data_IF_604686534566
#
_entry.id   IF_604686534566
#
_cell.length_a   1.000
_cell.length_b   1.000
_cell.length_c   1.000
_cell.angle_alpha   90.00
_cell.angle_beta   90.00
_cell.angle_gamma   90.00
#
_symmetry.space_group_name_H-M   'P 1'
#
loop_
_entity.id
_entity.type
_entity.pdbx_description
1 polymer ?
#
# COMPACT_ATOMS: atom_id res chain seq x y z
N UNK A 1 -12.46 -28.23 -3.13
CA UNK A 1 -11.92 -27.49 -3.31
C UNK A 1 -10.33 -26.98 -2.24
N UNK A 2 -9.57 -26.93 -3.09
CA UNK A 2 -7.98 -27.52 -2.16
C UNK A 2 -7.83 -26.18 -1.90
N UNK A 3 -7.71 -26.16 -0.11
CA UNK A 3 -7.44 -25.10 0.44
C UNK A 3 -5.54 -24.36 0.44
N UNK A 4 -5.74 -23.39 -0.09
CA UNK A 4 -4.55 -22.97 -0.49
C UNK A 4 -4.02 -22.06 0.51
N UNK A 5 -3.39 -22.26 1.12
CA UNK A 5 -2.45 -21.69 2.41
C UNK A 5 -1.32 -20.43 1.80
N UNK A 6 -1.54 -19.47 2.00
CA UNK A 6 -0.42 -18.68 2.16
C UNK A 6 0.45 -18.11 2.78
N UNK A 7 1.21 -18.89 2.98
CA UNK A 7 2.41 -18.25 4.41
C UNK A 7 3.54 -17.61 3.62
N UNK A 8 3.53 -16.45 4.34
CA UNK A 8 4.49 -15.18 4.02
C UNK A 8 5.61 -15.46 4.90
N UNK A 9 6.68 -15.63 4.55
CA UNK A 9 7.96 -15.55 5.24
C UNK A 9 9.27 -15.13 4.84
N UNK A 10 9.91 -13.99 5.59
CA UNK A 10 11.08 -13.05 5.35
C UNK A 10 12.60 -14.33 5.28
N UNK A 11 12.89 -14.36 3.90
CA UNK A 11 13.87 -14.85 4.16
C UNK A 11 15.18 -14.07 3.74
N UNK A 12 16.39 -14.62 4.54
CA UNK A 12 17.75 -14.08 4.77
C UNK A 12 18.71 -14.36 3.33
N UNK A 13 19.17 -13.58 2.44
CA UNK A 13 19.96 -14.04 1.41
C UNK A 13 21.58 -14.61 2.16
N UNK A 14 22.14 -15.46 2.05
CA UNK A 14 23.40 -15.86 2.00
C UNK A 14 24.37 -15.10 1.49
N UNK A 15 25.20 -14.55 2.37
CA UNK A 15 25.91 -13.42 2.35
C UNK A 15 27.52 -13.67 0.96
N UNK A 16 27.85 -14.95 1.62
CA UNK A 16 28.49 -15.41 1.19
C UNK A 16 28.66 -16.08 -0.16
N UNK A 17 27.47 -16.41 -0.30
CA UNK A 17 27.12 -17.41 -1.52
C UNK A 17 26.29 -16.35 -2.56
N UNK A 18 26.41 -15.28 -2.32
CA UNK A 18 25.67 -14.43 -3.45
C UNK A 18 25.95 -13.23 -3.19
N UNK A 19 27.25 -13.04 -3.38
CA UNK A 19 28.24 -11.82 -3.70
C UNK A 19 27.97 -11.09 -5.01
N UNK A 20 28.37 -11.88 -5.78
CA UNK A 20 27.42 -11.12 -7.13
C UNK A 20 26.04 -10.90 -7.43
N UNK A 21 25.68 -12.01 -6.83
CA UNK A 21 24.28 -11.74 -7.15
C UNK A 21 23.27 -10.92 -6.39
N UNK A 22 24.00 -10.99 -5.29
CA UNK A 22 23.10 -9.75 -3.91
C UNK A 22 23.14 -8.31 -5.15
N UNK A 23 24.23 -8.03 -5.73
CA UNK A 23 25.01 -6.65 -6.37
C UNK A 23 24.03 -6.49 -7.19
N UNK A 24 23.66 -7.20 -8.28
CA UNK A 24 21.87 -7.79 -8.99
C UNK A 24 21.38 -7.22 -8.83
N UNK A 25 20.85 -7.99 -7.43
CA UNK A 25 19.35 -8.27 -7.00
C UNK A 25 18.94 -6.77 -6.32
N UNK A 26 20.20 -6.06 -5.74
CA UNK A 26 20.32 -4.62 -5.25
C UNK A 26 19.96 -3.45 -6.10
N UNK A 27 20.34 -4.08 -7.74
CA UNK A 27 20.56 -2.44 -8.29
C UNK A 27 19.01 -2.57 -9.36
N UNK A 28 18.54 -4.02 -9.39
CA UNK A 28 17.46 -4.67 -9.76
C UNK A 28 16.60 -3.90 -9.15
N UNK A 29 16.29 -4.10 -7.74
CA UNK A 29 15.53 -3.30 -7.10
C UNK A 29 15.33 -2.33 -7.17
N UNK A 30 16.52 -1.27 -7.17
CA UNK A 30 16.28 0.05 -7.01
C UNK A 30 15.62 0.70 -8.34
N UNK A 31 16.08 -0.27 -9.61
CA UNK A 31 15.71 0.40 -10.48
C UNK A 31 14.02 -0.06 -10.97
N UNK A 32 13.31 -1.11 -10.02
CA UNK A 32 12.30 -1.57 -10.46
C UNK A 32 11.15 -0.45 -9.61
N UNK A 33 12.02 -0.24 -8.22
CA UNK A 33 11.24 0.97 -7.36
C UNK A 33 11.03 2.40 -8.40
N UNK A 34 12.02 2.78 -9.07
CA UNK A 34 12.25 3.93 -9.87
C UNK A 34 11.42 3.96 -10.51
N UNK A 35 10.97 2.53 -11.48
CA UNK A 35 9.90 2.41 -12.37
C UNK A 35 8.32 2.53 -12.10
N UNK A 36 8.50 1.46 -10.92
CA UNK A 36 7.04 1.68 -10.49
C UNK A 36 6.21 3.32 -9.80
N UNK A 37 7.59 4.00 -9.54
CA UNK A 37 7.32 5.38 -8.85
C UNK A 37 6.73 6.44 -10.17
N UNK A 38 7.73 5.83 -11.49
CA UNK A 38 7.29 6.89 -12.92
C UNK A 38 5.82 6.04 -13.49
N UNK A 39 5.71 4.52 -13.46
CA UNK A 39 4.29 4.32 -13.56
C UNK A 39 3.27 4.82 -13.00
N UNK A 40 3.52 4.95 -11.83
CA UNK A 40 2.42 5.22 -11.17
C UNK A 40 1.96 7.19 -11.50
N UNK A 41 3.18 8.05 -11.81
CA UNK A 41 2.96 9.02 -12.10
C UNK A 41 2.53 9.35 -13.28
N UNK A 42 2.93 8.42 -14.24
CA UNK A 42 2.03 7.94 -16.04
C UNK A 42 0.84 7.79 -15.43
N UNK A 43 0.05 6.82 -14.74
CA UNK A 43 -1.59 6.59 -14.57
C UNK A 43 -2.05 7.86 -13.86
N UNK A 44 -1.48 8.14 -12.92
CA UNK A 44 -1.96 9.32 -12.31
C UNK A 44 -2.45 10.72 -13.18
N UNK A 45 -1.15 10.58 -14.36
CA UNK A 45 -1.96 11.75 -15.18
C UNK A 45 -3.05 11.32 -16.15
N UNK A 46 -2.47 10.21 -16.70
CA UNK A 46 -3.99 9.71 -17.57
C UNK A 46 -5.11 9.75 -16.75
N UNK A 47 -5.39 9.37 -15.61
CA UNK A 47 -6.25 9.25 -14.88
C UNK A 47 -6.84 10.88 -14.53
N UNK A 48 -5.97 11.69 -14.38
CA UNK A 48 -6.54 13.19 -14.37
C UNK A 48 -6.86 13.66 -15.07
N UNK A 49 -6.41 13.52 -16.61
CA UNK A 49 -6.66 13.74 -18.38
C UNK A 49 -7.98 13.47 -18.55
N UNK A 50 -8.42 12.00 -18.10
CA UNK A 50 -9.30 11.26 -18.72
C UNK A 50 -10.16 10.63 -18.11
N UNK A 51 -10.35 10.91 -16.52
CA UNK A 51 -11.08 10.42 -15.24
C UNK A 51 -10.72 8.44 -15.43
N UNK A 52 -10.45 7.83 -16.09
CA UNK A 52 -10.49 6.36 -15.96
C UNK A 52 -8.83 5.90 -17.20
N UNK A 53 -8.93 4.98 -16.76
CA UNK A 53 -7.84 4.01 -17.60
C UNK A 53 -8.52 3.35 -18.50
N UNK A 54 -8.29 3.13 -19.73
CA UNK A 54 -8.54 2.44 -20.79
C UNK A 54 -7.33 1.12 -20.81
N UNK A 55 -7.91 -0.24 -21.73
CA UNK A 55 -6.71 -0.76 -22.19
C UNK A 55 -5.85 -0.56 -22.99
N UNK A 56 -5.91 0.44 -23.87
CA UNK A 56 -5.47 1.64 -24.97
C UNK A 56 -4.46 2.25 -24.10
N UNK A 57 -4.73 2.99 -23.15
CA UNK A 57 -4.25 3.75 -22.42
C UNK A 57 -3.03 3.00 -21.33
N UNK A 58 -3.48 1.80 -20.79
CA UNK A 58 -2.53 0.83 -20.39
C UNK A 58 -1.59 0.33 -21.35
N UNK A 59 -1.87 -0.16 -22.78
CA UNK A 59 -0.99 -0.19 -23.74
C UNK A 59 0.43 0.79 -24.36
N UNK A 60 -0.24 1.99 -24.46
CA UNK A 60 0.84 2.79 -23.96
C UNK A 60 1.87 3.04 -23.39
N UNK A 61 1.10 3.04 -22.07
CA UNK A 61 2.34 3.14 -21.08
C UNK A 61 3.44 2.14 -21.00
N UNK A 62 2.51 0.40 -21.45
CA UNK A 62 3.58 -0.69 -21.20
C UNK A 62 4.57 0.02 -22.35
N UNK A 63 3.79 0.38 -23.81
CA UNK A 63 5.10 0.08 -25.18
C UNK A 63 6.44 1.21 -24.25
N UNK A 64 6.26 2.25 -24.02
CA UNK A 64 6.46 3.43 -23.48
C UNK A 64 7.76 3.00 -22.12
N UNK A 65 7.18 1.71 -21.25
CA UNK A 65 7.98 1.50 -20.44
C UNK A 65 9.20 0.54 -20.78
N UNK A 66 8.84 -0.81 -21.95
CA UNK A 66 9.39 -1.00 -22.32
C UNK A 66 10.35 -0.66 -23.35
N UNK A 67 10.07 0.76 -24.02
CA UNK A 67 11.28 1.46 -24.99
C UNK A 67 12.75 2.24 -23.76
N UNK A 68 11.89 2.88 -22.72
CA UNK A 68 12.28 3.84 -21.67
C UNK A 68 13.63 2.41 -21.07
N UNK A 69 12.98 1.27 -20.60
CA UNK A 69 13.92 0.71 -19.85
C UNK A 69 14.35 -0.80 -20.08
N UNK A 70 13.78 -1.09 -21.94
CA UNK A 70 14.19 -2.39 -22.44
C UNK A 70 13.99 -3.73 -21.56
N UNK A 71 12.91 -3.70 -20.47
CA UNK A 71 12.22 -4.75 -19.26
C UNK A 71 11.53 -5.28 -20.48
N UNK A 72 11.32 -7.01 -19.85
CA UNK A 72 10.24 -7.67 -20.39
C UNK A 72 9.26 -7.75 -20.22
N UNK A 73 7.90 -7.49 -21.31
CA UNK A 73 6.79 -7.61 -20.97
C UNK A 73 5.92 -8.20 -19.57
N UNK A 74 6.81 -9.09 -19.20
CA UNK A 74 6.40 -10.01 -17.93
C UNK A 74 6.56 -8.75 -16.59
N UNK A 75 7.68 -8.25 -16.40
CA UNK A 75 8.27 -7.18 -15.49
C UNK A 75 7.35 -5.84 -15.17
N UNK A 76 7.34 -5.55 -16.99
CA UNK A 76 6.02 -4.17 -17.16
C UNK A 76 5.21 -4.54 -16.77
N UNK A 77 4.02 -5.74 -17.35
CA UNK A 77 2.81 -6.06 -16.47
C UNK A 77 2.51 -6.23 -15.04
N UNK A 78 4.03 -6.78 -14.66
CA UNK A 78 4.15 -6.60 -12.62
C UNK A 78 3.98 -5.35 -12.45
N UNK A 79 4.32 -4.45 -12.96
CA UNK A 79 4.57 -2.85 -12.63
C UNK A 79 3.56 -2.45 -12.82
N UNK A 80 3.20 -2.58 -14.16
CA UNK A 80 1.47 -1.97 -14.33
C UNK A 80 0.35 -2.33 -13.33
N UNK A 81 0.71 -3.70 -13.45
CA UNK A 81 -0.81 -4.56 -12.10
C UNK A 81 -0.90 -3.49 -11.15
N UNK A 82 0.50 -3.93 -10.81
CA UNK A 82 0.62 -3.35 -9.28
C UNK A 82 0.36 -1.78 -8.51
N UNK A 83 0.66 -1.11 -9.90
CA UNK A 83 0.68 0.78 -9.98
C UNK A 83 -1.38 0.83 -9.88
N UNK A 84 -1.55 0.21 -10.52
CA UNK A 84 -3.18 0.27 -11.05
C UNK A 84 -3.79 -0.28 -9.90
N UNK A 85 -3.45 -1.53 -9.26
CA UNK A 85 -4.23 -1.93 -8.14
C UNK A 85 -3.48 -0.81 -6.86
N UNK A 86 -2.47 -0.22 -6.55
CA UNK A 86 -2.49 0.74 -5.81
C UNK A 86 -3.11 1.95 -6.22
N UNK A 87 -3.29 2.71 -7.33
CA UNK A 87 -4.28 3.85 -7.56
C UNK A 87 -5.97 3.74 -7.31
N UNK A 88 -6.31 2.51 -7.20
CA UNK A 88 -7.52 2.49 -7.16
C UNK A 88 -7.88 2.25 -5.42
N UNK A 89 -6.71 1.38 -4.88
CA UNK A 89 -7.08 1.51 -3.20
C UNK A 89 -6.82 2.32 -2.65
N UNK A 90 -5.87 3.46 -3.27
CA UNK A 90 -6.39 4.77 -2.57
C UNK A 90 -7.47 5.78 -3.32
N UNK A 91 -7.83 5.17 -4.13
CA UNK A 91 -9.42 6.00 -4.20
C UNK A 91 -10.27 4.90 -3.29
N UNK A 92 -10.49 3.99 -3.51
CA UNK A 92 -11.15 3.88 -1.98
C UNK A 92 -11.00 3.96 -1.30
N UNK A 93 -9.85 4.08 -0.87
CA UNK A 93 -9.33 4.60 0.66
C UNK A 93 -10.30 6.09 1.11
N UNK A 94 -9.95 7.01 0.08
CA UNK A 94 -10.27 8.30 0.06
C UNK A 94 -11.89 8.52 0.33
N UNK A 95 -12.31 7.71 -0.53
CA UNK A 95 -14.24 7.59 -0.46
C UNK A 95 -14.45 7.09 0.75
N UNK A 96 -13.71 5.97 1.50
CA UNK A 96 -13.82 5.43 2.94
C UNK A 96 -13.51 6.81 3.83
N UNK A 97 -12.62 7.77 4.12
CA UNK A 97 -12.19 8.99 4.27
C UNK A 97 -13.08 10.02 4.73
N UNK A 98 -13.86 10.31 3.20
CA UNK A 98 -15.07 11.10 3.01
C UNK A 98 -16.30 10.39 3.61
N UNK A 99 -16.70 9.81 3.58
CA UNK A 99 -17.90 8.83 4.21
C UNK A 99 -17.63 8.80 5.74
N UNK A 100 -16.51 8.57 6.29
CA UNK A 100 -15.70 8.54 7.76
C UNK A 100 -16.50 9.96 8.18
N UNK A 101 -15.59 11.20 7.77
CA UNK A 101 -15.71 12.31 8.09
C UNK A 101 -16.98 13.31 7.90
N UNK A 102 -17.87 12.09 6.82
CA UNK A 102 -19.29 13.29 7.00
C UNK A 102 -19.92 12.78 8.21
N UNK A 103 -20.07 11.24 8.38
CA UNK A 103 -20.64 10.93 9.59
C UNK A 103 -20.15 11.15 11.20
N UNK A 104 -19.05 11.99 10.92
CA UNK A 104 -18.12 12.36 12.07
C UNK A 104 -18.73 14.12 12.11
N UNK A 105 -19.40 15.01 10.88
CA UNK A 105 -19.51 15.77 10.95
C UNK A 105 -21.18 16.05 11.45
N UNK A 106 -22.15 14.92 11.35
CA UNK A 106 -23.15 15.03 11.38
C UNK A 106 -23.36 14.90 12.60
N UNK A 107 -22.70 13.99 13.47
CA UNK A 107 -22.70 13.85 14.78
C UNK A 107 -22.24 14.68 15.93
N UNK A 108 -21.13 15.41 15.09
CA UNK A 108 -20.77 16.64 15.70
C UNK A 108 -21.90 17.91 15.73
N UNK A 109 -22.54 18.09 14.63
CA UNK A 109 -23.90 18.96 14.36
C UNK A 109 -24.58 18.82 15.43
N UNK A 110 -24.85 17.29 15.12
CA UNK A 110 -26.29 17.17 16.19
C UNK A 110 -25.90 17.17 17.78
N UNK A 111 -24.49 16.83 18.57
CA UNK A 111 -24.25 17.46 19.38
C UNK A 111 -24.00 18.86 19.78
N UNK A 112 -24.10 19.38 18.95
CA UNK A 112 -23.56 21.06 19.20
C UNK A 112 -25.28 21.75 19.29
N UNK A 113 -26.35 21.01 18.61
CA UNK A 113 -27.60 21.38 18.43
C UNK A 113 -27.73 21.35 20.32
N UNK A 114 -27.79 20.22 20.58
CA UNK A 114 -27.99 20.09 21.85
C UNK A 114 -27.81 20.54 23.07
N UNK A 115 -26.21 20.98 22.80
CA UNK A 115 -25.35 22.10 23.30
C UNK A 115 -26.32 23.21 23.28
N UNK A 116 -26.22 23.67 22.48
CA UNK A 116 -26.94 24.89 22.06
C UNK A 116 -28.61 25.09 22.87
N UNK A 117 -29.66 24.10 22.57
CA UNK A 117 -30.88 23.80 23.25
C UNK A 117 -30.34 23.95 25.05
N UNK A 118 -29.75 23.44 25.17
CA UNK A 118 -29.31 23.32 26.82
C UNK A 118 -29.03 24.63 27.07
N UNK A 119 -27.77 25.31 26.72
CA UNK A 119 -27.60 26.58 26.71
C UNK A 119 -28.89 27.76 26.47
N UNK A 120 -30.05 27.48 25.87
CA UNK A 120 -30.78 28.35 25.53
C UNK A 120 -31.85 28.26 26.71
N UNK A 121 -32.20 27.25 27.58
CA UNK A 121 -32.72 26.81 28.52
C UNK A 121 -32.39 27.33 29.63
N UNK A 122 -31.02 27.35 29.89
CA UNK A 122 -30.20 28.03 30.85
C UNK A 122 -30.44 29.62 31.00
N UNK A 123 -30.66 30.35 29.55
CA UNK A 123 -31.02 31.60 29.63
C UNK A 123 -32.32 32.13 29.95
N UNK A 124 -33.57 31.08 29.52
CA UNK A 124 -34.88 31.28 29.46
C UNK A 124 -34.65 31.24 31.24
N UNK A 125 -34.15 30.40 31.89
CA UNK A 125 -34.31 30.60 33.42
C UNK A 125 -34.07 31.65 33.84
N UNK A 126 -32.83 31.86 33.61
CA UNK A 126 -32.01 33.18 34.05
C UNK A 126 -33.27 34.19 34.09
N UNK A 127 -33.49 34.95 32.68
CA UNK A 127 -34.50 35.37 32.35
C UNK A 127 -35.77 35.41 33.64
N UNK A 128 -36.12 34.51 33.48
CA UNK A 128 -37.43 34.17 34.18
C UNK A 128 -37.17 34.12 35.84
N UNK A 129 -35.88 34.40 36.27
CA UNK A 129 -35.17 34.27 38.02
C UNK A 129 -35.54 33.12 38.47
N UNK A 130 -35.52 31.82 37.33
CA UNK A 130 -35.73 30.22 38.18
C UNK A 130 -34.63 30.17 38.96
N UNK A 131 -35.27 29.40 40.29
CA UNK A 131 -34.24 28.38 40.78
C UNK A 131 -32.95 27.30 39.46
N UNK A 132 -33.32 27.57 38.57
CA UNK A 132 -32.77 25.97 37.82
C UNK A 132 -32.20 27.00 36.96
N UNK A 133 -31.47 28.00 36.71
CA UNK A 133 -30.20 28.43 36.26
C UNK A 133 -29.38 28.54 37.51
N UNK A 134 -28.09 28.28 36.94
CA UNK A 134 -26.76 27.78 36.97
C UNK A 134 -25.58 28.28 36.14
N UNK A 135 -24.63 29.76 36.99
CA UNK A 135 -24.12 30.51 35.80
C UNK A 135 -23.14 29.81 35.39
N UNK A 136 -22.56 28.58 36.39
CA UNK A 136 -21.07 28.54 36.23
C UNK A 136 -21.55 26.89 34.71
N UNK A 137 -22.44 26.05 35.12
CA UNK A 137 -23.00 25.70 33.89
C UNK A 137 -23.24 26.52 32.59
N UNK A 138 -23.87 27.35 32.49
CA UNK A 138 -23.75 28.20 31.45
C UNK A 138 -22.40 28.74 30.85
N UNK A 139 -21.77 29.03 32.18
CA UNK A 139 -20.27 29.58 31.15
C UNK A 139 -19.77 28.34 30.61
N UNK A 140 -19.83 27.14 31.34
CA UNK A 140 -19.36 25.98 30.57
C UNK A 140 -19.95 25.50 29.08
N UNK A 141 -21.24 25.37 29.34
CA UNK A 141 -21.95 25.14 27.92
C UNK A 141 -21.08 26.09 27.07
N UNK A 142 -21.16 27.63 26.87
CA UNK A 142 -20.37 28.30 26.24
C UNK A 142 -19.01 27.66 25.51
N UNK A 143 -18.21 28.25 26.35
CA UNK A 143 -16.82 26.96 26.39
C UNK A 143 -17.28 25.72 25.51
N UNK A 144 -17.60 24.77 26.49
CA UNK A 144 -18.40 23.40 25.21
C UNK A 144 -18.69 23.85 23.78
N UNK A 145 -19.51 24.62 23.42
CA UNK A 145 -19.72 24.69 21.91
C UNK A 145 -18.93 25.64 21.60
N UNK A 146 -18.06 26.52 21.80
CA UNK A 146 -17.11 27.45 21.17
C UNK A 146 -15.94 25.83 20.73
N UNK A 147 -15.49 24.91 21.37
CA UNK A 147 -14.54 24.11 21.09
C UNK A 147 -15.54 23.02 19.88
N UNK A 148 -16.34 22.85 20.24
CA UNK A 148 -17.08 21.95 19.09
C UNK A 148 -17.22 22.64 18.10
N UNK A 149 -17.71 23.69 17.83
CA UNK A 149 -17.73 24.63 16.92
C UNK A 149 -16.08 24.72 15.95
N UNK A 150 -14.99 24.90 17.05
CA UNK A 150 -14.04 25.27 15.92
C UNK A 150 -13.58 23.55 15.85
N UNK A 151 -14.20 22.32 16.48
CA UNK A 151 -13.76 21.18 16.06
C UNK A 151 -14.77 20.81 14.52
N UNK A 152 -15.41 21.11 14.17
CA UNK A 152 -16.27 21.01 13.13
C UNK A 152 -16.02 21.67 12.21
N UNK A 153 -15.52 22.99 12.14
CA UNK A 153 -15.24 23.95 11.41
C UNK A 153 -13.75 22.97 10.69
N UNK A 154 -12.71 22.52 11.14
CA UNK A 154 -11.78 22.00 11.08
C UNK A 154 -12.15 20.66 10.15
N UNK A 155 -13.29 19.95 10.61
CA UNK A 155 -13.66 18.67 9.66
C UNK A 155 -14.35 19.07 8.24
N UNK A 156 -14.80 20.52 8.67
CA UNK A 156 -15.75 20.44 6.91
C UNK A 156 -14.81 21.03 6.53
N UNK A 157 -13.46 21.56 6.83
CA UNK A 157 -12.39 22.15 6.08
C UNK A 157 -11.49 20.70 5.42
N UNK A 158 -11.73 19.66 6.41
CA UNK A 158 -10.52 18.58 5.63
C UNK A 158 -11.50 17.85 4.93
N UNK A 159 -12.73 17.95 4.69
CA UNK A 159 -14.02 17.38 4.03
C UNK A 159 -13.62 17.89 2.64
N UNK A 160 -13.79 19.36 2.60
CA UNK A 160 -13.65 19.69 1.70
C UNK A 160 -12.68 19.87 0.61
N UNK A 161 -11.39 19.69 1.25
CA UNK A 161 -10.13 19.39 0.75
C UNK A 161 -9.83 18.18 0.25
N UNK A 162 -10.58 17.15 1.00
CA UNK A 162 -10.93 15.60 0.35
C UNK A 162 -11.74 15.35 -0.68
N UNK A 163 -12.73 16.34 -0.71
CA UNK A 163 -13.76 16.18 -2.01
C UNK A 163 -12.91 16.90 -2.81
N UNK A 164 -12.34 17.83 -2.96
CA UNK A 164 -11.23 17.90 -4.74
C UNK A 164 -10.26 17.36 -4.53
N UNK A 165 -9.50 16.72 -3.84
CA UNK A 165 -9.07 15.36 -4.18
C UNK A 165 -9.13 14.27 -4.71
N UNK A 166 -10.15 13.78 -4.41
CA UNK A 166 -11.23 12.85 -5.03
C UNK A 166 -11.34 13.36 -6.60
N UNK A 167 -12.10 14.83 -6.59
CA UNK A 167 -12.83 14.94 -7.60
C UNK A 167 -11.61 15.34 -8.87
N UNK A 168 -10.41 15.85 -8.60
CA UNK A 168 -9.39 15.95 -9.33
C UNK A 168 -8.43 15.04 -9.92
N UNK A 169 -8.87 13.79 -8.86
CA UNK A 169 -7.80 12.21 -8.78
C UNK A 169 -6.10 12.94 -8.37
N UNK A 170 -6.38 13.98 -7.83
CA UNK A 170 -4.78 14.26 -7.78
C UNK A 170 -4.51 14.22 -6.06
N UNK A 171 -4.06 12.36 -6.10
CA UNK A 171 -3.14 11.74 -4.62
C UNK A 171 -2.33 11.91 -4.67
N UNK A 172 -2.14 12.52 -3.20
CA UNK A 172 -0.80 12.34 -2.48
C UNK A 172 -0.30 11.49 -2.26
N UNK A 173 1.18 10.41 -2.56
CA UNK A 173 1.08 9.21 -2.34
C UNK A 173 2.45 8.84 -1.98
N UNK A 174 2.30 8.36 -1.08
CA UNK A 174 4.05 8.24 -0.15
C UNK A 174 4.37 6.76 -0.07
N UNK A 175 5.69 6.41 -1.26
CA UNK A 175 5.84 5.21 -1.78
C UNK A 175 6.73 5.02 -0.13
N UNK A 176 6.63 3.80 0.54
CA UNK A 176 7.40 3.75 1.36
C UNK A 176 6.81 4.15 3.05
N UNK A 177 7.05 4.19 4.14
CA UNK A 177 6.60 4.60 5.46
C UNK A 177 6.43 6.22 5.89
N UNK A 178 5.44 6.98 5.57
CA UNK A 178 5.34 8.49 5.76
C UNK A 178 5.90 8.67 7.23
N UNK A 179 6.19 7.74 8.57
CA UNK A 179 6.46 8.27 9.93
C UNK A 179 8.26 8.02 9.85
N UNK A 180 8.72 7.08 8.88
CA UNK A 180 9.94 7.23 8.54
C UNK A 180 10.37 8.51 7.89
N UNK A 181 9.78 9.38 6.68
CA UNK A 181 10.07 9.99 5.89
C UNK A 181 10.14 11.36 6.99
N UNK A 182 9.84 11.32 8.04
CA UNK A 182 9.63 12.46 9.16
C UNK A 182 10.92 12.76 10.17
N UNK A 183 11.17 11.29 10.25
CA UNK A 183 12.40 10.69 11.38
C UNK A 183 13.31 10.37 10.93
N UNK A 184 13.66 9.78 10.02
CA UNK A 184 14.96 9.24 9.29
C UNK A 184 14.92 9.05 7.67
N UNK A 185 15.45 10.04 7.21
CA UNK A 185 15.00 9.87 6.00
C UNK A 185 16.09 8.85 5.01
N UNK A 186 17.55 8.96 5.30
CA UNK A 186 18.03 7.09 5.25
C UNK A 186 17.60 5.88 5.27
N UNK A 187 16.61 5.44 6.31
CA UNK A 187 15.62 4.55 6.28
C UNK A 187 14.70 4.09 5.90
N UNK A 188 13.69 5.79 5.06
CA UNK A 188 12.72 5.93 4.59
C UNK A 188 13.22 5.69 3.19
N UNK A 189 14.40 5.87 2.49
CA UNK A 189 14.88 5.57 1.24
C UNK A 189 14.94 4.42 1.19
N UNK A 190 15.84 3.74 2.06
CA UNK A 190 16.26 2.01 2.27
C UNK A 190 14.99 1.03 2.23
N UNK A 191 13.63 1.91 3.26
CA UNK A 191 12.48 0.76 2.92
C UNK A 191 11.61 1.47 1.98
N UNK A 192 11.53 2.63 0.92
CA UNK A 192 10.83 2.81 -0.02
C UNK A 192 11.73 1.70 -0.99
N UNK A 193 12.43 1.83 -1.36
CA UNK A 193 13.14 0.94 -2.08
C UNK A 193 13.62 -0.20 -1.96
N UNK A 194 13.33 -1.53 -1.30
CA UNK A 194 13.47 -2.46 -1.06
C UNK A 194 12.78 -3.05 -1.53
N UNK A 195 11.08 -3.04 -2.01
CA UNK A 195 10.58 -4.08 -2.41
C UNK A 195 10.63 -4.68 -4.04
N UNK A 196 10.41 -5.75 -4.04
CA UNK A 196 10.25 -6.50 -5.85
C UNK A 196 9.29 -7.04 -5.79
N UNK A 197 8.35 -7.29 -6.93
CA UNK A 197 7.48 -7.92 -7.42
C UNK A 197 6.94 -8.98 -8.73
N UNK A 198 7.03 -10.02 -8.39
CA UNK A 198 6.67 -11.26 -9.49
C UNK A 198 5.44 -11.34 -9.74
N UNK A 199 4.99 -10.86 -11.10
CA UNK A 199 3.44 -12.21 -11.63
C UNK A 199 3.93 -12.79 -12.21
N UNK A 200 3.05 -14.18 -11.56
CA UNK A 200 2.82 -15.83 -12.05
C UNK A 200 2.16 -15.45 -12.67
N UNK A 201 1.82 -16.16 -13.66
CA UNK A 201 0.73 -16.64 -14.84
C UNK A 201 -0.11 -17.90 -14.49
N UNK A 202 -1.13 -18.10 -14.13
CA UNK A 202 -1.69 -19.44 -14.26
C UNK A 202 -1.43 -20.03 -15.86
N UNK A 203 -1.55 -21.22 -15.88
CA UNK A 203 -1.16 -22.03 -16.90
C UNK A 203 0.72 -22.35 -17.05
N UNK A 204 1.28 -21.42 -16.40
CA UNK A 204 2.88 -21.05 -16.67
C UNK A 204 3.49 -22.41 -15.92
N UNK A 205 4.41 -23.52 -16.69
CA UNK A 205 4.78 -24.88 -15.83
C UNK A 205 5.51 -24.76 -14.49
N UNK A 206 5.46 -23.45 -14.06
CA UNK A 206 6.74 -23.05 -12.74
C UNK A 206 6.08 -22.16 -11.98
N UNK A 207 4.67 -22.16 -12.50
CA UNK A 207 4.13 -20.93 -11.47
C UNK A 207 3.91 -19.27 -12.02
N UNK A 208 5.33 -19.32 -12.28
CA UNK A 208 6.28 -18.02 -12.11
C UNK A 208 7.69 -18.13 -13.06
N UNK A 209 7.62 -17.28 -14.28
CA UNK A 209 8.84 -18.16 -14.92
C UNK A 209 9.82 -16.82 -14.78
N UNK A 210 9.46 -15.70 -14.08
CA UNK A 210 10.50 -14.70 -13.69
C UNK A 210 11.72 -14.98 -12.38
N UNK A 211 10.60 -15.61 -11.46
CA UNK A 211 11.21 -15.79 -9.97
C UNK A 211 10.89 -17.45 -9.47
N UNK A 212 12.01 -18.27 -9.90
CA UNK A 212 11.48 -19.73 -8.74
C UNK A 212 12.33 -19.49 -7.91
N UNK A 213 11.47 -20.58 -7.01
CA UNK A 213 12.65 -21.45 -4.96
C UNK A 213 12.37 -22.91 -5.74
N UNK A 214 13.28 -23.00 -5.07
CA UNK A 214 13.66 -24.76 -5.43
C UNK A 214 14.29 -25.50 -3.93
N UNK A 215 13.69 -26.48 -3.32
CA UNK A 215 14.38 -26.35 -1.94
C UNK A 215 15.12 -28.15 -2.34
N UNK A 216 16.18 -27.56 -2.14
CA UNK A 216 17.30 -29.65 -2.03
C UNK A 216 17.15 -29.74 -0.90
N UNK A 217 16.56 -31.03 -0.64
CA UNK A 217 16.44 -31.79 0.46
C UNK A 217 18.02 -32.93 0.96
N UNK A 218 18.39 -32.73 0.36
CA UNK A 218 20.00 -33.01 0.78
C UNK A 218 20.84 -32.24 1.08
N UNK A 219 21.04 -30.95 0.59
CA UNK A 219 21.27 -29.82 1.83
C UNK A 219 20.86 -29.14 2.46
N UNK A 220 19.44 -29.49 2.76
CA UNK A 220 18.55 -28.48 3.40
C UNK A 220 18.47 -27.05 3.48
N UNK A 221 18.65 -26.53 2.23
CA UNK A 221 18.70 -24.78 1.62
C UNK A 221 17.82 -24.89 0.68
N UNK A 222 17.37 -23.67 0.36
CA UNK A 222 16.77 -23.38 -0.24
C UNK A 222 17.52 -22.07 -1.51
N UNK A 223 17.03 -22.62 -2.60
CA UNK A 223 17.91 -21.49 -3.84
C UNK A 223 16.84 -21.46 -4.51
N UNK A 224 17.24 -19.74 -5.57
CA UNK A 224 16.55 -18.96 -5.98
C UNK A 224 16.87 -19.03 -7.65
N UNK A 225 16.29 -18.59 -8.31
CA UNK A 225 16.62 -18.36 -9.65
C UNK A 225 15.46 -16.69 -10.20
N UNK A 226 16.22 -15.77 -10.48
CA UNK A 226 15.64 -14.69 -10.66
C UNK A 226 15.72 -14.24 -12.64
N UNK A 227 14.89 -14.12 -13.00
CA UNK A 227 15.27 -13.76 -15.01
C UNK A 227 16.16 -12.52 -14.95
N UNK A 228 16.89 -12.50 -15.61
CA UNK A 228 17.88 -10.70 -15.79
C UNK A 228 16.49 -10.53 -16.37
N UNK A 229 16.67 -8.92 -16.28
CA UNK A 229 15.85 -7.67 -17.15
C UNK A 229 17.24 -6.62 -17.32
N UNK A 230 18.09 -6.85 -16.63
CA UNK A 230 19.38 -6.03 -17.03
C UNK A 230 20.46 -6.80 -16.75
N UNK A 231 21.80 -6.38 -17.64
CA UNK A 231 22.83 -6.94 -17.78
C UNK A 231 22.83 -7.97 -18.43
N UNK A 232 21.95 -8.11 -19.64
CA UNK A 232 21.77 -9.48 -20.59
C UNK A 232 23.38 -10.08 -21.08
N UNK A 233 24.29 -10.65 -20.47
CA UNK A 233 25.13 -11.57 -20.57
C UNK A 233 24.26 -12.81 -20.68
N UNK A 234 25.28 -13.57 -21.51
CA UNK A 234 25.14 -14.91 -21.46
C UNK A 234 23.82 -15.71 -21.19
N UNK A 235 24.40 -15.40 -20.10
CA UNK A 235 23.23 -15.83 -18.26
C UNK A 235 21.86 -15.23 -18.18
N UNK A 236 20.79 -15.91 -18.97
CA UNK A 236 18.85 -15.45 -18.88
C UNK A 236 18.64 -15.50 -17.47
N UNK A 237 19.82 -15.95 -15.92
CA UNK A 237 19.43 -16.20 -14.57
C UNK A 237 20.25 -15.94 -13.96
N UNK A 238 19.93 -15.07 -12.62
CA UNK A 238 20.95 -14.95 -11.53
C UNK A 238 20.12 -16.10 -10.64
N UNK A 239 21.39 -17.12 -10.10
CA UNK A 239 21.02 -17.49 -9.17
C UNK A 239 21.53 -17.52 -7.72
N UNK A 240 20.55 -17.68 -6.39
CA UNK A 240 20.94 -18.08 -5.19
C UNK A 240 20.11 -18.47 -3.97
N UNK A 241 20.77 -18.00 -3.20
CA UNK A 241 20.59 -18.88 -1.99
C UNK A 241 19.72 -18.46 -0.80
N UNK A 242 18.69 -18.80 0.16
CA UNK A 242 18.75 -18.06 1.08
C UNK A 242 18.79 -19.31 2.29
N UNK A 243 19.40 -17.96 2.99
CA UNK A 243 19.72 -18.84 5.07
C UNK A 243 18.40 -19.50 5.99
N UNK A 244 17.96 -20.22 5.58
CA UNK A 244 16.64 -20.57 6.56
C UNK A 244 17.19 -20.97 7.65
N UNK A 245 17.01 -20.53 8.60
CA UNK A 245 17.22 -20.49 10.17
C UNK A 245 16.23 -21.08 10.75
N UNK A 246 14.73 -21.67 10.37
CA UNK A 246 13.62 -22.38 10.90
C UNK A 246 13.66 -23.91 11.03
N UNK A 247 14.08 -24.26 12.08
CA UNK A 247 13.04 -26.29 11.63
C UNK A 247 12.23 -26.58 11.83
N UNK A 248 11.16 -25.18 12.02
CA UNK A 248 9.62 -25.93 11.78
C UNK A 248 9.54 -25.86 10.30
N UNK A 249 9.74 -24.96 9.29
CA UNK A 249 9.49 -25.05 7.85
C UNK A 249 9.80 -26.21 7.28
N UNK A 250 10.93 -26.65 7.84
CA UNK A 250 11.73 -27.54 7.01
C UNK A 250 10.60 -29.17 6.88
N UNK A 251 10.17 -29.12 8.60
CA UNK A 251 9.24 -30.12 8.84
C UNK A 251 7.96 -30.10 7.67
N UNK A 252 7.51 -28.66 7.59
CA UNK A 252 5.88 -28.85 6.97
C UNK A 252 6.83 -28.68 5.52
N UNK A 253 7.66 -28.22 4.73
CA UNK A 253 7.80 -28.75 3.43
C UNK A 253 7.97 -30.13 2.78
N UNK A 254 8.59 -30.64 3.81
CA UNK A 254 8.61 -32.54 3.87
C UNK A 254 7.53 -32.95 4.02
N UNK A 255 6.50 -32.42 4.99
CA UNK A 255 4.78 -32.79 5.04
C UNK A 255 4.46 -32.92 3.93
N UNK A 256 4.78 -31.28 2.92
CA UNK A 256 3.53 -31.08 1.39
C UNK A 256 4.74 -32.20 0.50
N UNK A 257 5.84 -32.51 0.87
CA UNK A 257 6.33 -33.36 -0.51
C UNK A 257 5.91 -34.93 -0.41
N UNK A 258 5.86 -35.27 0.85
CA UNK A 258 5.32 -36.59 0.87
C UNK A 258 3.96 -36.96 0.67
N UNK A 259 2.98 -35.67 0.96
CA UNK A 259 1.52 -35.84 -0.18
C UNK A 259 1.88 -36.16 -1.41
N UNK A 260 2.56 -35.43 -1.91
CA UNK A 260 2.20 -35.45 -3.86
C UNK A 260 2.97 -36.72 -4.08
N UNK A 261 3.97 -37.71 -3.31
CA UNK A 261 4.49 -38.75 -3.64
C UNK A 261 3.42 -39.91 -3.12
N UNK A 262 2.39 -40.21 -2.05
CA UNK A 262 1.03 -40.97 -1.95
C UNK A 262 -0.12 -40.71 -3.03
N UNK A 263 -0.07 -39.49 -4.01
CA UNK A 263 -1.29 -39.93 -4.81
C UNK A 263 -0.55 -39.68 -6.34
N UNK A 264 0.63 -40.97 -5.96
CA UNK A 264 1.35 -41.38 -7.86
C UNK A 264 0.78 -42.84 -7.21
#
# INVERSE_FOLDING_TARGET
MSNVFTVTTELKLNKEYNQLSGKYISDYIELFNKIQRLTFHRIKNYYIKNGKITLEHRNIIHAQLKEEFNLTSRAIDAILSNMLGRYESIKELKEFERKSLERKISTLEEELTKLKDKRILQRINLNNNSKGFNFTKYKNLKIKIYWKQNRLNTKKQKLKNLEKEIETGKYKVCFGTKALLQKDYNKFIKKRDSEIYFLGRAGDKACNLNFQVEYNSKTNQFYFRIRKEIDLDNDKFVYGQFNFNNKNYTKKVNNCQGKKKAQK
#
